data_IF_622793748712
#
_entry.id   IF_622793748712
#
_cell.length_a   1.000
_cell.length_b   1.000
_cell.length_c   1.000
_cell.angle_alpha   90.00
_cell.angle_beta   90.00
_cell.angle_gamma   90.00
#
_symmetry.space_group_name_H-M   'P 1'
#
loop_
_entity.id
_entity.type
_entity.pdbx_description
1 polymer ?
#
# COMPACT_ATOMS: atom_id res chain seq x y z
N UNK A 1 6.35 -3.04 -8.07
CA UNK A 1 6.70 -2.13 -8.54
C UNK A 1 5.58 -1.07 -8.81
N UNK A 2 6.44 0.58 -8.75
CA UNK A 2 5.64 1.89 -8.80
C UNK A 2 4.29 2.11 -9.76
N UNK A 3 4.29 1.63 -11.14
CA UNK A 3 3.16 2.01 -11.74
C UNK A 3 2.28 1.06 -11.24
N UNK A 4 2.17 -0.32 -11.29
CA UNK A 4 1.14 -1.63 -11.33
C UNK A 4 0.69 -0.91 -9.57
N UNK A 5 1.32 -0.08 -8.69
CA UNK A 5 0.63 -0.07 -7.65
C UNK A 5 -0.13 1.48 -7.40
N UNK A 6 0.13 1.85 -8.32
CA UNK A 6 -0.63 3.50 -8.60
C UNK A 6 -1.94 2.85 -9.07
N UNK A 7 -1.54 2.06 -10.55
CA UNK A 7 -3.07 1.77 -11.41
C UNK A 7 -3.57 0.83 -10.60
N UNK A 8 -3.19 0.09 -9.71
CA UNK A 8 -4.39 -0.58 -8.48
C UNK A 8 -5.10 -0.14 -7.94
N UNK A 9 -4.28 1.07 -7.04
CA UNK A 9 -4.97 1.87 -5.94
C UNK A 9 -5.72 3.53 -6.85
N UNK A 10 -5.43 3.33 -7.96
CA UNK A 10 -6.52 4.19 -8.42
C UNK A 10 -7.66 3.21 -9.23
N UNK A 11 -7.86 1.97 -9.39
CA UNK A 11 -8.95 1.45 -9.73
C UNK A 11 -9.99 0.88 -8.55
N UNK A 12 -9.28 0.66 -7.47
CA UNK A 12 -9.64 0.43 -6.16
C UNK A 12 -10.52 1.75 -6.00
N UNK A 13 -10.34 2.97 -5.57
CA UNK A 13 -10.74 3.87 -5.17
C UNK A 13 -11.54 4.18 -5.84
N UNK A 14 -11.61 4.39 -7.60
CA UNK A 14 -12.76 4.36 -8.56
C UNK A 14 -14.08 3.90 -8.35
N UNK A 15 -13.55 2.35 -8.71
CA UNK A 15 -14.27 1.33 -8.25
C UNK A 15 -15.30 1.67 -7.08
N UNK A 16 -14.64 1.31 -5.83
CA UNK A 16 -15.57 1.77 -5.02
C UNK A 16 -16.07 2.38 -4.89
N UNK A 17 -15.98 3.97 -5.30
CA UNK A 17 -16.93 5.16 -5.19
C UNK A 17 -17.91 4.76 -6.36
N UNK A 18 -17.69 4.28 -7.58
CA UNK A 18 -18.97 3.96 -8.65
C UNK A 18 -19.93 2.93 -8.40
N UNK A 19 -19.32 2.03 -7.46
CA UNK A 19 -19.79 0.94 -6.82
C UNK A 19 -21.01 1.36 -5.74
N UNK A 20 -20.40 2.16 -5.64
CA UNK A 20 -20.77 2.85 -3.87
C UNK A 20 -20.63 2.29 -2.59
N UNK A 21 -19.29 1.73 -2.35
CA UNK A 21 -19.13 0.99 -1.27
C UNK A 21 -18.27 2.24 -0.69
N UNK A 22 -18.85 1.83 0.58
CA UNK A 22 -18.05 2.81 1.62
C UNK A 22 -16.69 2.54 2.03
N UNK A 23 -15.93 1.13 2.17
CA UNK A 23 -15.04 0.57 2.46
C UNK A 23 -13.79 -0.34 2.19
N UNK A 24 -12.76 0.10 1.46
CA UNK A 24 -12.12 -1.06 0.94
C UNK A 24 -10.84 -1.49 2.05
N UNK A 25 -10.96 -3.29 1.74
CA UNK A 25 -10.11 -3.80 2.97
C UNK A 25 -9.27 -4.18 2.23
N UNK A 26 -7.55 -4.35 2.25
CA UNK A 26 -6.65 -4.88 1.78
C UNK A 26 -6.18 -5.84 2.60
N UNK A 27 -5.77 -7.00 1.93
CA UNK A 27 -4.79 -8.35 2.58
C UNK A 27 -3.68 -7.92 3.15
N UNK A 28 -3.13 -6.82 2.92
CA UNK A 28 -1.65 -6.74 3.99
C UNK A 28 -1.53 -6.99 5.50
N UNK A 29 -0.71 -7.38 5.94
CA UNK A 29 -0.62 -8.76 6.65
C UNK A 29 0.56 -8.01 7.57
N UNK A 30 1.15 -8.81 8.60
CA UNK A 30 2.18 -8.01 9.92
C UNK A 30 3.26 -7.66 9.10
N UNK A 31 3.92 -9.02 8.00
CA UNK A 31 5.48 -8.95 7.32
C UNK A 31 5.38 -7.66 6.30
N UNK A 32 4.25 -7.29 5.47
CA UNK A 32 3.95 -6.51 4.98
C UNK A 32 4.04 -5.22 5.43
N UNK A 33 3.79 -4.80 6.74
CA UNK A 33 3.57 -3.62 7.52
C UNK A 33 4.84 -3.20 8.16
N UNK A 34 5.58 -4.51 8.38
CA UNK A 34 6.48 -4.25 9.33
C UNK A 34 7.68 -4.05 8.41
N UNK A 35 7.99 -4.66 7.26
CA UNK A 35 9.33 -4.51 5.80
C UNK A 35 8.61 -3.29 5.80
N UNK A 36 7.72 -2.56 5.83
CA UNK A 36 7.21 -1.11 4.97
C UNK A 36 7.69 -0.12 6.01
N UNK A 37 7.37 -0.48 7.11
CA UNK A 37 8.03 0.38 8.55
C UNK A 37 9.37 0.86 8.51
N UNK A 38 10.19 -0.56 8.63
CA UNK A 38 11.36 -1.16 8.46
C UNK A 38 12.42 0.07 7.40
N UNK A 39 11.42 0.10 5.88
CA UNK A 39 12.35 0.52 4.86
C UNK A 39 11.82 2.18 4.90
N UNK A 40 10.74 2.20 5.58
CA UNK A 40 10.69 3.99 5.62
C UNK A 40 11.37 4.42 6.88
N UNK A 41 12.08 3.91 7.87
CA UNK A 41 12.88 4.37 9.22
C UNK A 41 14.16 4.51 8.31
N UNK A 42 14.94 3.31 7.53
CA UNK A 42 15.63 2.86 7.46
C UNK A 42 16.12 4.37 6.32
N UNK A 43 15.37 4.75 5.43
CA UNK A 43 15.43 6.07 4.83
C UNK A 43 14.75 7.40 5.16
N UNK A 44 14.34 7.38 6.65
CA UNK A 44 13.87 8.40 7.54
C UNK A 44 12.77 9.25 6.44
N UNK A 45 11.84 7.98 6.21
CA UNK A 45 10.84 8.91 5.27
C UNK A 45 9.54 9.39 6.08
N UNK A 46 9.69 10.57 6.52
CA UNK A 46 8.99 10.93 7.99
C UNK A 46 7.23 11.26 6.91
N UNK A 47 7.02 11.53 6.13
CA UNK A 47 5.57 11.78 5.09
C UNK A 47 5.48 10.36 5.00
N UNK A 48 5.93 9.17 4.79
CA UNK A 48 5.37 7.41 4.65
C UNK A 48 5.19 7.31 5.96
N UNK A 49 6.03 7.45 6.81
CA UNK A 49 5.66 6.96 8.77
C UNK A 49 4.32 7.33 8.99
N UNK A 50 4.40 9.13 9.17
CA UNK A 50 3.05 9.62 8.96
C UNK A 50 2.06 9.12 8.10
N UNK A 51 1.68 8.45 7.42
CA UNK A 51 0.37 7.75 6.44
C UNK A 51 0.36 6.67 7.12
N UNK A 52 1.32 5.62 7.34
CA UNK A 52 1.20 4.20 7.90
C UNK A 52 0.34 3.61 8.73
N UNK A 53 -0.82 3.51 8.58
CA UNK A 53 -1.73 3.47 9.88
C UNK A 53 -2.67 2.13 9.24
N UNK A 54 -3.46 1.05 10.23
CA UNK A 54 -3.86 0.14 9.63
C UNK A 54 -5.69 0.76 9.10
N UNK A 55 -5.86 2.22 9.55
CA UNK A 55 -7.52 2.65 9.22
C UNK A 55 -7.23 3.94 8.32
N UNK A 56 -6.85 4.00 7.18
CA UNK A 56 -7.29 5.05 6.31
C UNK A 56 -8.33 6.18 6.30
N UNK A 57 -9.03 6.78 6.67
CA UNK A 57 -10.16 7.43 7.02
C UNK A 57 -10.56 8.29 5.55
N UNK A 58 -11.91 8.05 5.05
CA UNK A 58 -12.30 8.61 3.86
C UNK A 58 -11.72 10.31 3.96
N UNK A 59 -11.56 10.48 3.04
CA UNK A 59 -11.38 12.04 2.73
C UNK A 59 -10.30 12.16 1.77
N UNK A 60 -10.97 13.60 1.25
CA UNK A 60 -10.08 13.84 -0.15
C UNK A 60 -10.40 13.03 -1.59
N UNK A 61 -11.53 12.90 -1.31
CA UNK A 61 -12.19 11.99 -2.27
C UNK A 61 -11.68 10.19 -2.48
N UNK A 62 -11.00 10.12 -1.37
CA UNK A 62 -10.81 8.79 -1.53
C UNK A 62 -11.88 8.08 -0.46
N UNK A 63 -12.10 6.90 -0.89
CA UNK A 63 -12.73 5.92 0.35
C UNK A 63 -11.98 5.35 1.49
N UNK A 64 -12.41 5.24 2.55
CA UNK A 64 -12.32 4.44 3.37
C UNK A 64 -11.22 3.34 3.19
N UNK A 65 -9.71 3.09 3.86
CA UNK A 65 -9.41 1.50 3.65
C UNK A 65 -9.04 1.20 4.94
N UNK A 66 -9.00 -0.21 4.91
CA UNK A 66 -8.92 -0.98 5.82
C UNK A 66 -7.95 -2.27 5.94
N UNK A 67 -7.16 -2.45 6.75
CA UNK A 67 -5.94 -3.68 6.72
C UNK A 67 -6.20 -4.64 7.98
N UNK A 68 -7.20 -5.49 7.88
CA UNK A 68 -7.87 -6.31 8.67
C UNK A 68 -6.71 -7.15 9.34
N UNK A 69 -6.21 -7.77 8.32
CA UNK A 69 -4.66 -8.62 8.74
C UNK A 69 -3.40 -8.13 9.79
N UNK A 70 -3.22 -6.95 9.71
CA UNK A 70 -1.97 -6.08 9.53
C UNK A 70 -0.93 -6.55 11.25
N UNK A 71 -2.19 -7.59 11.87
CA UNK A 71 -1.30 -7.88 13.02
C UNK A 71 -0.97 -9.60 12.65
N UNK A 72 -1.66 -9.90 11.44
CA UNK A 72 -1.59 -11.90 10.88
C UNK A 72 -0.34 -11.67 10.36
N UNK A 73 0.65 -12.15 10.81
CA UNK A 73 1.35 -12.82 10.04
C UNK A 73 1.55 -13.32 8.65
N UNK A 74 2.31 -13.48 7.60
CA UNK A 74 2.10 -13.96 6.50
C UNK A 74 2.03 -15.58 6.47
N UNK A 75 3.08 -16.17 7.43
CA UNK A 75 3.01 -17.54 7.58
C UNK A 75 1.54 -18.05 8.30
N UNK A 76 0.76 -17.33 9.16
CA UNK A 76 -0.27 -17.67 9.76
C UNK A 76 -1.50 -17.12 8.71
N UNK A 77 -1.83 -16.47 7.75
CA UNK A 77 -2.28 -16.13 6.51
C UNK A 77 -1.91 -17.05 6.01
N UNK A 78 -1.21 -17.77 5.54
CA UNK A 78 -0.85 -18.78 4.57
C UNK A 78 -1.25 -20.35 5.19
N UNK A 79 -1.18 -20.43 6.38
CA UNK A 79 -1.04 -21.46 7.13
C UNK A 79 -2.94 -21.94 7.19
N UNK A 80 -3.25 -20.58 7.58
CA UNK A 80 -5.62 -20.01 7.49
C UNK A 80 -5.58 -20.42 6.07
N UNK A 81 -5.34 -20.24 5.63
CA UNK A 81 -5.55 -20.15 3.39
C UNK A 81 -5.93 -21.68 3.17
N UNK A 82 -4.47 -22.69 3.66
CA UNK A 82 -4.39 -24.12 3.45
C UNK A 82 -5.42 -24.78 4.42
N UNK A 83 -5.17 -24.58 5.45
CA UNK A 83 -6.39 -25.24 6.42
C UNK A 83 -7.60 -24.94 6.19
N UNK A 84 -7.88 -23.97 5.36
CA UNK A 84 -9.36 -23.84 4.94
C UNK A 84 -9.92 -23.93 3.72
N UNK A 85 -8.79 -24.65 2.90
CA UNK A 85 -8.95 -24.89 1.65
C UNK A 85 -9.17 -24.00 0.72
N UNK A 86 -8.83 -22.83 1.08
CA UNK A 86 -8.44 -21.61 -0.14
C UNK A 86 -7.79 -21.50 -1.17
N UNK A 87 -7.90 -21.66 -2.15
CA UNK A 87 -7.19 -22.16 -3.44
C UNK A 87 -6.41 -20.05 -3.64
N UNK A 88 -5.34 -20.48 -3.65
CA UNK A 88 -4.18 -19.32 -3.78
C UNK A 88 -3.27 -19.12 -4.78
N UNK A 89 -2.95 -17.74 -5.43
CA UNK A 89 -1.83 -17.87 -6.37
C UNK A 89 -0.39 -17.76 -5.83
N UNK A 90 0.76 -18.90 -5.79
CA UNK A 90 2.03 -19.30 -5.17
C UNK A 90 2.64 -18.21 -5.57
N UNK A 91 2.30 -18.37 -7.07
CA UNK A 91 3.66 -17.59 -8.32
C UNK A 91 3.70 -15.91 -8.25
N UNK A 92 5.20 -15.69 -7.55
CA UNK A 92 5.05 -14.15 -7.74
C UNK A 92 5.27 -13.69 -8.54
N UNK A 93 4.86 -12.17 -8.67
CA UNK A 93 5.33 -11.26 -9.96
C UNK A 93 6.58 -11.16 -10.45
N UNK A 94 6.72 -11.68 -12.41
CA UNK A 94 8.31 -12.04 -12.21
C UNK A 94 9.11 -10.28 -12.58
N UNK A 95 7.85 -9.62 -12.44
CA UNK A 95 8.33 -8.15 -11.85
C UNK A 95 9.25 -7.00 -10.57
N UNK A 96 8.67 -8.28 -9.73
CA UNK A 96 8.92 -7.71 -8.47
C UNK A 96 10.26 -8.82 -7.37
N UNK A 97 11.18 -9.40 -8.06
CA UNK A 97 12.31 -10.40 -7.62
C UNK A 97 12.84 -9.20 -6.81
N UNK A 98 13.84 -8.00 -7.59
CA UNK A 98 14.56 -7.13 -6.65
C UNK A 98 13.89 -5.82 -5.73
N UNK A 99 12.28 -6.10 -5.16
CA UNK A 99 12.06 -5.61 -4.61
C UNK A 99 12.59 -5.33 -3.23
N UNK A 100 13.20 -3.80 -2.76
CA UNK A 100 13.35 -4.19 -1.11
C UNK A 100 12.47 -4.47 -0.21
N UNK A 101 11.54 -4.45 -0.64
CA UNK A 101 10.55 -5.06 0.39
C UNK A 101 10.67 -6.32 1.05
N UNK A 102 10.97 -7.57 0.12
CA UNK A 102 11.34 -9.12 -0.17
C UNK A 102 12.43 -8.78 0.93
N UNK A 103 13.67 -8.43 0.42
CA UNK A 103 14.43 -8.06 1.75
C UNK A 103 14.52 -7.61 2.99
N UNK A 104 14.02 -6.85 3.09
CA UNK A 104 13.05 -6.42 4.46
C UNK A 104 12.55 -7.52 5.17
N UNK A 105 11.87 -7.99 4.58
CA UNK A 105 10.89 -9.42 5.19
C UNK A 105 11.68 -10.51 5.31
N UNK A 106 12.81 -10.57 4.68
CA UNK A 106 13.66 -11.77 5.07
C UNK A 106 14.67 -11.17 5.89
N UNK A 107 15.08 -10.08 6.29
CA UNK A 107 16.02 -9.68 7.12
C UNK A 107 15.28 -9.77 8.67
N UNK A 108 13.65 -9.34 8.37
CA UNK A 108 12.70 -9.35 9.78
C UNK A 108 12.49 -10.82 10.15
N UNK A 109 12.27 -11.47 9.24
CA UNK A 109 12.29 -13.01 9.66
C UNK A 109 13.71 -13.96 10.07
N UNK A 110 14.40 -13.52 9.75
CA UNK A 110 15.68 -13.65 10.71
C UNK A 110 15.95 -13.69 12.22
N UNK A 111 15.53 -12.42 12.20
CA UNK A 111 15.34 -11.42 13.40
C UNK A 111 14.39 -12.23 14.62
N UNK A 112 13.20 -11.96 13.72
CA UNK A 112 11.90 -12.70 14.39
C UNK A 112 12.25 -14.41 14.79
N UNK A 113 13.52 -14.93 14.29
CA UNK A 113 13.82 -16.73 14.40
C UNK A 113 14.44 -16.07 15.93
N UNK A 114 15.11 -14.81 15.79
CA UNK A 114 16.11 -15.15 17.11
C UNK A 114 15.25 -14.54 18.34
N UNK A 115 14.53 -14.02 17.52
CA UNK A 115 13.36 -13.09 19.05
C UNK A 115 12.48 -12.85 18.39
N UNK A 116 11.54 -14.26 18.91
CA UNK A 116 10.00 -14.05 18.68
C UNK A 116 8.95 -12.72 19.23
N UNK A 117 7.97 -12.54 18.29
CA UNK A 117 7.03 -11.07 18.80
C UNK A 117 8.25 -10.00 18.07
N UNK A 118 9.32 -9.95 17.60
CA UNK A 118 9.78 -8.80 16.92
C UNK A 118 8.88 -8.11 16.24
N UNK A 119 8.77 -8.49 14.72
CA UNK A 119 7.81 -7.79 14.12
C UNK A 119 6.09 -7.02 14.48
N UNK A 120 5.62 -8.05 15.33
CA UNK A 120 4.47 -7.43 16.05
C UNK A 120 5.37 -6.32 17.13
N UNK A 121 5.74 -6.34 18.07
CA UNK A 121 6.44 -5.41 18.98
C UNK A 121 6.78 -4.10 17.86
N UNK A 122 7.21 -4.36 17.26
CA UNK A 122 8.12 -3.04 16.20
C UNK A 122 6.93 -2.76 15.20
N UNK A 123 5.60 -3.33 15.16
CA UNK A 123 4.63 -1.99 14.15
C UNK A 123 3.75 -1.58 15.33
N UNK A 124 3.23 -2.65 16.66
CA UNK A 124 2.71 -1.91 17.42
C UNK A 124 2.98 -0.89 18.41
N UNK A 125 4.52 -0.83 18.60
CA UNK A 125 5.00 -0.16 19.14
C UNK A 125 5.62 1.56 18.15
N UNK A 126 5.37 1.21 17.14
CA UNK A 126 5.24 2.35 16.38
C UNK A 126 3.95 3.09 16.43
N UNK A 127 3.11 2.47 16.37
CA UNK A 127 1.84 2.86 15.96
C UNK A 127 1.33 3.51 17.59
N UNK A 128 1.58 2.69 18.52
CA UNK A 128 1.39 3.72 19.78
C UNK A 128 1.83 4.66 20.54
N UNK A 129 3.27 4.70 20.12
CA UNK A 129 4.51 5.98 20.50
C UNK A 129 4.77 6.51 19.83
N UNK A 130 5.03 6.22 18.14
CA UNK A 130 5.69 7.08 17.52
C UNK A 130 4.59 7.90 16.10
N UNK A 131 3.64 7.05 15.79
CA UNK A 131 2.57 7.51 15.18
C UNK A 131 1.69 8.70 15.54
N UNK A 132 1.14 8.91 16.92
CA UNK A 132 0.90 9.66 17.64
C UNK A 132 1.96 11.28 17.31
N UNK A 133 2.83 10.91 17.56
CA UNK A 133 3.94 12.32 17.27
C UNK A 133 3.82 12.79 16.09
N UNK A 134 4.01 11.68 14.95
CA UNK A 134 4.15 12.16 13.69
C UNK A 134 2.60 12.83 13.01
N UNK A 135 1.54 12.44 13.89
CA UNK A 135 0.48 12.77 13.37
C UNK A 135 0.26 14.48 13.48
N UNK A 136 0.43 15.06 12.09
CA UNK A 136 0.46 16.39 12.05
C UNK A 136 -0.84 16.40 11.39
N UNK A 137 -1.54 17.80 11.27
CA UNK A 137 -2.61 17.92 10.09
C UNK A 137 -1.52 18.49 8.85
N UNK A 138 -1.06 17.70 7.62
CA UNK A 138 -0.55 18.38 6.39
C UNK A 138 -2.01 18.06 5.83
N UNK A 139 -2.55 19.62 5.62
CA UNK A 139 -3.64 19.65 4.56
C UNK A 139 -3.17 19.64 3.55
N UNK A 140 -2.89 18.21 2.72
CA UNK A 140 -2.55 18.06 1.31
C UNK A 140 -3.57 18.79 0.63
N UNK A 141 -4.02 19.58 -0.09
CA UNK A 141 -5.10 20.31 -0.49
C UNK A 141 -5.18 19.09 -1.84
N UNK A 142 -5.60 18.18 -2.31
CA UNK A 142 -6.16 17.47 -3.12
C UNK A 142 -7.08 17.97 -3.97
N UNK A 143 -7.30 18.34 -5.18
CA UNK A 143 -8.50 18.23 -6.43
C UNK A 143 -8.73 17.44 -7.05
N UNK A 144 -9.86 17.45 -7.55
CA UNK A 144 -10.44 16.75 -8.58
C UNK A 144 -9.76 16.54 -9.65
N UNK A 145 -9.42 15.20 -10.43
CA UNK A 145 -8.82 15.52 -12.16
C UNK A 145 -9.89 16.17 -12.91
N UNK A 146 -8.84 17.10 -13.87
CA UNK A 146 -9.37 17.60 -14.63
C UNK A 146 -10.40 16.69 -16.09
N UNK A 147 -10.09 15.56 -16.05
CA UNK A 147 -10.33 14.39 -16.59
C UNK A 147 -10.94 13.35 -16.39
N UNK A 148 -10.49 12.92 -15.22
CA UNK A 148 -11.17 11.48 -14.77
C UNK A 148 -11.66 12.11 -13.29
N UNK A 149 -12.40 13.12 -12.98
CA UNK A 149 -12.72 13.43 -11.22
C UNK A 149 -11.85 12.90 -10.31
N UNK A 150 -10.82 11.93 -10.47
CA UNK A 150 -10.10 11.16 -9.24
C UNK A 150 -9.26 12.14 -8.32
N UNK A 151 -8.72 11.98 -7.00
CA UNK A 151 -8.10 12.75 -6.12
C UNK A 151 -6.76 13.29 -6.97
N UNK A 152 -6.35 14.13 -7.00
CA UNK A 152 -5.17 14.28 -7.35
C UNK A 152 -4.28 15.94 -6.83
N UNK A 153 -2.64 16.15 -6.61
CA UNK A 153 -2.23 17.24 -6.22
C UNK A 153 -2.11 18.07 -7.45
N UNK A 154 -2.03 17.34 -8.43
CA UNK A 154 -2.03 18.40 -10.17
C UNK A 154 -2.96 18.12 -10.47
N UNK A 155 -3.37 19.18 -11.77
CA UNK A 155 -4.30 19.32 -12.76
C UNK A 155 -4.51 18.03 -13.00
N UNK A 156 -3.89 16.95 -13.49
CA UNK A 156 -4.30 15.96 -14.43
C UNK A 156 -3.25 14.82 -13.21
N UNK A 157 -4.54 13.94 -12.93
CA UNK A 157 -3.48 12.77 -12.11
C UNK A 157 -2.79 11.76 -12.85
N UNK A 158 -1.62 11.08 -11.87
CA UNK A 158 -0.81 10.15 -12.78
C UNK A 158 -0.95 9.17 -13.65
N UNK A 159 -2.05 8.64 -13.16
CA UNK A 159 -2.88 7.59 -14.37
C UNK A 159 -3.16 8.10 -15.66
N UNK A 160 -4.46 9.35 -15.33
CA UNK A 160 -4.41 10.14 -17.21
C UNK A 160 -3.04 10.55 -17.51
N UNK A 161 -1.98 11.19 -17.15
CA UNK A 161 -0.80 11.53 -17.87
C UNK A 161 -0.36 10.01 -18.29
N UNK A 162 -0.38 8.96 -17.90
CA UNK A 162 0.44 7.56 -18.25
C UNK A 162 -0.60 7.52 -19.47
N UNK A 163 -2.05 7.47 -19.07
CA UNK A 163 -3.01 6.86 -20.45
C UNK A 163 -2.24 8.20 -21.94
N UNK A 164 -2.32 8.97 -21.15
CA UNK A 164 -2.07 9.95 -22.35
C UNK A 164 -0.26 9.84 -23.33
N UNK A 165 0.35 9.92 -22.49
CA UNK A 165 1.54 9.26 -22.99
C UNK A 165 1.62 8.40 -23.72
N UNK A 166 0.47 7.16 -23.40
CA UNK A 166 0.84 6.21 -24.24
C UNK A 166 -0.17 5.97 -25.79
N UNK A 167 -1.52 6.77 -25.41
CA UNK A 167 -1.88 6.93 -26.58
C UNK A 167 -1.16 8.09 -27.67
N UNK A 168 -0.48 8.92 -27.31
CA UNK A 168 1.02 9.82 -27.81
C UNK A 168 1.78 8.69 -28.53
N UNK A 169 2.52 8.04 -27.62
CA UNK A 169 3.39 6.56 -28.67
C UNK A 169 2.71 5.97 -29.51
N UNK A 170 1.64 5.70 -29.54
CA UNK A 170 1.05 4.75 -30.50
C UNK A 170 0.43 5.81 -32.14
N UNK A 171 0.48 6.88 -31.84
CA UNK A 171 0.26 7.78 -33.13
C UNK A 171 1.66 8.22 -33.80
N UNK A 172 2.62 8.34 -32.90
CA UNK A 172 4.35 8.06 -33.64
C UNK A 172 4.60 7.55 -34.20
N UNK A 173 4.43 6.09 -34.02
CA UNK A 173 5.03 4.42 -34.33
C UNK A 173 4.44 4.38 -35.97
N UNK A 174 3.19 5.30 -36.20
CA UNK A 174 2.34 4.83 -37.26
C UNK A 174 3.02 6.18 -38.96
N UNK A 175 4.14 6.72 -38.49
CA UNK A 175 4.71 7.44 -39.54
C UNK A 175 5.96 7.25 -40.15
#
# INVERSE_FOLDING_TARGET
CSVCGNLKRYYMNKSAKELGFSVIATGHNLDDESATLMGNVLSWNLGYLQRQYPVLKEGNGFVKKVKPLCLITEKESALYALLSNIDFVEEECPYSVDASSIEQKLLLSQIEEKSPGTKLRFYIEFLRKVQPLLRREEKLELKPCSICGEPTSADVCSVCKLKQRLTLSEKGQGS
#
